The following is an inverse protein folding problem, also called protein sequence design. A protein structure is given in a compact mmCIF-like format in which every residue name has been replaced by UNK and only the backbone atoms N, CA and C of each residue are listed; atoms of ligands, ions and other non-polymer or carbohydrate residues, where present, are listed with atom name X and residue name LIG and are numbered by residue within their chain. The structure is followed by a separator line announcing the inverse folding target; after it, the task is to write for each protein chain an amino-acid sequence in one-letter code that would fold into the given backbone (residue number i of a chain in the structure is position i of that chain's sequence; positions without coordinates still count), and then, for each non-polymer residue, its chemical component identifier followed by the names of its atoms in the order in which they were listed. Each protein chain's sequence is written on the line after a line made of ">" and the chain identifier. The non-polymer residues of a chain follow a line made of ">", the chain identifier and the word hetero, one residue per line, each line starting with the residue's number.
data_IF_509841820454
#
_entry.id   IF_509841820454
#
_cell.length_a   1.000
_cell.length_b   1.000
_cell.length_c   1.000
_cell.angle_alpha   90.00
_cell.angle_beta   90.00
_cell.angle_gamma   90.00
#
_symmetry.space_group_name_H-M   'P 1'
#
loop_
_entity.id
_entity.type
_entity.pdbx_description
1 polymer ?
#
# COMPACT_ATOMS: atom_id res chain seq x y z
N UNK A 1 50.86 6.23 10.47
CA UNK A 1 52.04 4.71 10.07
C UNK A 1 52.90 5.13 8.83
N UNK A 2 54.29 4.92 8.78
CA UNK A 2 55.61 5.38 8.00
C UNK A 2 55.21 4.74 7.26
N UNK A 3 55.38 4.93 5.98
CA UNK A 3 55.78 4.74 4.91
C UNK A 3 57.47 4.20 5.09
N UNK A 4 57.70 3.04 5.30
CA UNK A 4 58.87 2.32 5.33
C UNK A 4 59.48 2.60 3.69
N UNK A 5 59.97 3.41 3.55
CA UNK A 5 60.79 4.20 2.71
C UNK A 5 62.12 2.74 1.66
N UNK A 6 62.29 2.52 0.67
CA UNK A 6 63.47 1.22 0.45
C UNK A 6 64.76 2.25 0.90
N UNK A 7 65.78 1.41 1.72
CA UNK A 7 66.72 2.11 2.23
C UNK A 7 67.77 1.46 1.34
N UNK A 8 68.10 2.14 0.23
CA UNK A 8 69.22 1.71 -0.82
C UNK A 8 70.72 1.84 0.10
N UNK A 9 70.52 2.57 1.11
CA UNK A 9 71.97 2.23 1.53
C UNK A 9 71.99 1.05 2.77
N UNK A 10 71.33 0.73 3.48
CA UNK A 10 70.91 -0.48 3.71
C UNK A 10 71.12 -1.45 3.50
N UNK A 11 70.44 -1.74 2.36
CA UNK A 11 70.38 -2.76 1.44
C UNK A 11 71.52 -2.97 0.70
N UNK A 12 72.50 -2.28 -0.04
CA UNK A 12 73.76 -2.50 -0.58
C UNK A 12 74.52 -2.80 0.40
N UNK A 13 74.52 -2.13 1.80
CA UNK A 13 75.40 -2.98 3.37
C UNK A 13 75.01 -4.43 3.41
N UNK A 14 73.83 -4.72 3.20
CA UNK A 14 72.80 -5.93 3.35
C UNK A 14 74.06 -6.83 2.46
N UNK A 15 74.01 -6.43 1.07
CA UNK A 15 74.49 -7.17 0.22
C UNK A 15 76.17 -7.64 -0.17
N UNK A 16 76.85 -6.59 0.29
CA UNK A 16 78.11 -6.39 1.11
C UNK A 16 78.55 -7.53 1.63
N UNK A 17 77.60 -7.27 2.93
CA UNK A 17 78.19 -8.28 3.81
C UNK A 17 77.91 -9.92 3.51
N UNK A 18 76.85 -9.87 2.90
CA UNK A 18 76.27 -11.41 1.75
C UNK A 18 77.90 -11.96 1.03
N UNK A 19 78.86 -11.30 0.80
CA UNK A 19 79.69 -11.45 -0.01
C UNK A 19 79.56 -10.29 -1.06
N UNK A 20 78.63 -10.51 -1.45
CA UNK A 20 78.07 -9.45 -2.99
C UNK A 20 79.27 -7.62 -3.22
N UNK A 21 80.16 -8.15 -4.14
CA UNK A 21 81.02 -6.73 -4.49
C UNK A 21 80.14 -5.16 -4.49
N UNK A 22 80.87 -4.38 -4.00
CA UNK A 22 80.10 -2.52 -4.01
C UNK A 22 79.78 -2.35 -5.60
N UNK A 23 80.05 -2.50 -6.14
CA UNK A 23 79.57 -2.03 -7.53
C UNK A 23 78.71 -3.40 -8.14
N UNK A 24 78.37 -4.33 -7.98
CA UNK A 24 77.27 -5.05 -8.23
C UNK A 24 76.11 -4.79 -7.24
N UNK A 25 76.23 -4.77 -5.67
CA UNK A 25 75.39 -4.67 -4.88
C UNK A 25 74.60 -3.25 -5.38
N UNK A 26 75.60 -2.09 -5.39
CA UNK A 26 75.15 -0.59 -6.02
C UNK A 26 74.06 -0.99 -7.26
N UNK A 27 74.77 -1.82 -8.46
CA UNK A 27 73.81 -2.13 -9.57
C UNK A 27 72.34 -2.37 -9.26
N UNK A 28 72.56 -3.59 -8.59
CA UNK A 28 71.37 -4.35 -7.50
C UNK A 28 69.94 -3.84 -7.17
N UNK A 29 70.76 -2.94 -5.88
CA UNK A 29 70.01 -2.28 -5.43
C UNK A 29 69.13 -0.80 -6.39
N UNK A 30 69.81 -0.06 -7.09
CA UNK A 30 69.34 0.51 -8.13
C UNK A 30 68.49 -0.03 -9.10
N UNK A 31 68.49 -1.43 -9.67
CA UNK A 31 67.75 -2.00 -10.62
C UNK A 31 66.35 -2.19 -9.82
N UNK A 32 66.43 -2.60 -8.40
CA UNK A 32 65.25 -2.94 -7.69
C UNK A 32 64.76 -2.29 -7.63
N UNK A 33 65.18 -0.69 -6.83
CA UNK A 33 64.57 0.50 -6.35
C UNK A 33 63.72 1.12 -7.59
N UNK A 34 64.03 1.31 -9.11
CA UNK A 34 63.78 1.37 -10.45
C UNK A 34 62.53 0.04 -10.62
N UNK A 35 62.83 -0.89 -10.61
CA UNK A 35 61.59 -2.32 -10.26
C UNK A 35 60.56 -2.12 -9.92
N UNK A 36 61.10 -1.34 -8.40
CA UNK A 36 59.94 -1.62 -7.44
C UNK A 36 58.94 0.20 -8.06
N UNK A 37 59.49 1.12 -8.14
CA UNK A 37 58.59 2.62 -8.48
C UNK A 37 57.78 2.54 -9.75
N UNK A 38 58.51 1.82 -11.11
CA UNK A 38 57.83 1.41 -12.32
C UNK A 38 56.61 0.18 -11.61
N UNK A 39 56.53 -0.53 -10.45
CA UNK A 39 55.14 -1.33 -10.06
C UNK A 39 54.42 -0.58 -10.00
N UNK A 40 53.11 -0.52 -10.48
CA UNK A 40 52.23 0.25 -9.87
C UNK A 40 51.41 -0.53 -9.18
N UNK A 41 51.97 -0.59 -7.85
CA UNK A 41 51.19 -1.46 -6.42
C UNK A 41 50.46 -0.54 -6.14
N UNK A 42 48.97 -0.89 -5.53
CA UNK A 42 48.05 0.06 -5.00
C UNK A 42 48.42 0.64 -4.09
N UNK A 43 48.10 1.73 -3.50
CA UNK A 43 49.15 2.46 -2.50
C UNK A 43 47.96 2.36 -1.35
N UNK A 44 48.37 2.59 -0.13
CA UNK A 44 47.80 2.24 1.12
C UNK A 44 46.37 3.71 1.22
N UNK A 45 47.16 4.68 0.38
CA UNK A 45 45.88 5.60 0.20
C UNK A 45 44.82 5.07 -0.69
N UNK A 46 44.57 4.20 -1.63
CA UNK A 46 43.91 3.47 -2.59
C UNK A 46 43.27 3.07 -1.63
N UNK A 47 43.32 1.96 -1.02
CA UNK A 47 42.85 1.36 0.54
C UNK A 47 42.18 1.72 1.38
N UNK A 48 42.53 2.75 1.55
CA UNK A 48 41.79 4.17 2.61
C UNK A 48 40.81 4.62 1.82
N UNK A 49 41.09 5.23 0.55
CA UNK A 49 39.91 5.61 -0.39
C UNK A 49 38.76 4.79 -0.44
N UNK A 50 39.02 3.79 -0.94
CA UNK A 50 38.30 2.47 -0.77
C UNK A 50 37.17 2.21 0.53
N UNK A 51 37.88 1.83 1.18
CA UNK A 51 37.33 2.36 2.45
C UNK A 51 36.01 2.64 2.72
N UNK A 52 37.14 4.13 2.58
CA UNK A 52 35.70 5.22 2.73
C UNK A 52 34.72 5.19 1.85
N UNK A 53 34.97 5.26 0.67
CA UNK A 53 33.63 4.95 -0.56
C UNK A 53 32.95 3.78 0.38
N UNK A 54 33.87 2.48 0.56
CA UNK A 54 32.56 1.53 0.78
C UNK A 54 32.03 1.69 2.24
N UNK A 55 32.17 2.61 3.17
CA UNK A 55 31.71 3.08 4.49
C UNK A 55 30.47 4.06 3.70
N UNK A 56 31.10 4.99 2.88
CA UNK A 56 29.84 5.65 2.12
C UNK A 56 28.41 4.82 1.79
N UNK A 57 29.45 4.25 1.09
CA UNK A 57 27.81 3.55 0.28
C UNK A 57 27.11 2.78 0.85
N UNK A 58 27.84 1.83 2.33
CA UNK A 58 27.38 1.36 3.00
C UNK A 58 25.95 2.49 3.96
N UNK A 59 25.96 3.16 4.35
CA UNK A 59 25.54 4.29 5.08
C UNK A 59 24.36 4.75 3.93
N UNK A 60 24.89 4.84 3.30
CA UNK A 60 23.81 5.22 1.56
C UNK A 60 22.53 4.05 1.41
N UNK A 61 23.59 3.40 1.76
CA UNK A 61 22.39 2.18 1.34
C UNK A 61 21.02 1.97 2.61
N UNK A 62 21.78 2.20 3.96
CA UNK A 62 21.43 2.07 4.88
C UNK A 62 20.03 3.04 5.31
N UNK A 63 20.63 4.49 4.56
CA UNK A 63 19.71 5.80 4.69
C UNK A 63 18.34 5.76 3.76
N UNK A 64 18.80 4.43 2.38
CA UNK A 64 17.89 4.15 1.25
C UNK A 64 16.65 3.12 2.00
N UNK A 65 17.43 2.55 2.59
CA UNK A 65 16.37 1.33 3.54
C UNK A 65 15.54 1.67 3.99
N UNK A 66 16.08 2.44 5.08
CA UNK A 66 14.82 3.34 6.13
C UNK A 66 14.16 4.25 5.90
N UNK A 67 14.55 5.09 4.37
CA UNK A 67 13.15 5.64 3.95
C UNK A 67 12.67 4.82 3.55
N UNK A 68 12.71 3.74 2.59
CA UNK A 68 12.14 2.88 1.86
C UNK A 68 10.79 2.07 2.77
N UNK A 69 11.54 1.76 4.19
CA UNK A 69 10.60 0.88 5.00
C UNK A 69 9.49 2.14 5.95
N UNK A 70 10.03 3.48 5.61
CA UNK A 70 8.98 4.27 6.25
C UNK A 70 8.00 4.86 5.60
N UNK A 71 8.40 5.04 3.94
CA UNK A 71 7.51 4.93 3.14
C UNK A 71 6.81 4.28 2.85
N UNK A 72 6.98 2.45 2.95
CA UNK A 72 6.00 1.30 2.85
C UNK A 72 5.53 1.63 3.86
N UNK A 73 5.52 1.86 5.24
CA UNK A 73 4.83 2.11 5.84
C UNK A 73 3.54 2.82 6.26
N UNK A 74 3.71 4.21 5.57
CA UNK A 74 2.91 5.17 5.62
C UNK A 74 2.13 4.66 4.03
N UNK A 75 2.56 4.17 3.30
CA UNK A 75 1.67 3.95 2.35
C UNK A 75 0.53 2.77 2.85
N UNK A 76 1.22 1.99 3.67
CA UNK A 76 0.11 0.63 4.26
C UNK A 76 -0.82 1.16 5.33
N UNK A 77 -0.50 2.45 6.34
CA UNK A 77 -1.40 3.07 6.92
C UNK A 77 -2.42 3.71 6.28
N UNK A 78 -1.87 4.71 5.24
CA UNK A 78 -2.85 5.27 4.29
C UNK A 78 -3.94 4.08 3.49
N UNK A 79 -3.35 3.40 3.04
CA UNK A 79 -4.60 2.39 2.45
C UNK A 79 -5.43 1.78 2.82
N UNK A 80 -4.57 1.09 4.59
CA UNK A 80 -6.06 0.98 5.53
C UNK A 80 -6.86 1.63 6.42
N UNK A 81 -6.29 2.86 6.21
CA UNK A 81 -7.16 4.11 6.37
C UNK A 81 -8.29 4.56 5.66
N UNK A 82 -7.70 4.31 4.25
CA UNK A 82 -8.59 4.35 3.14
C UNK A 82 -9.96 3.29 2.43
N UNK A 83 -9.45 2.31 2.92
CA UNK A 83 -10.22 0.97 3.03
C UNK A 83 -11.35 1.27 4.01
N UNK A 84 -11.14 1.59 5.58
CA UNK A 84 -11.91 1.60 6.53
C UNK A 84 -13.39 2.63 5.91
N UNK A 85 -12.74 4.24 5.60
CA UNK A 85 -13.31 4.81 5.36
C UNK A 85 -14.23 4.79 4.14
N UNK A 86 -13.63 3.37 3.31
CA UNK A 86 -14.40 3.19 1.92
C UNK A 86 -15.95 2.32 2.61
N UNK A 87 -15.23 1.28 3.67
CA UNK A 87 -16.24 0.76 4.14
C UNK A 87 -17.38 1.08 4.60
N UNK A 88 -16.81 2.09 5.89
CA UNK A 88 -17.96 2.68 6.52
C UNK A 88 -18.85 3.60 5.40
N UNK A 89 -18.00 4.53 4.52
CA UNK A 89 -19.21 4.82 3.25
C UNK A 89 -20.45 4.13 2.98
N UNK A 90 -19.73 2.44 2.44
CA UNK A 90 -20.73 1.93 1.89
C UNK A 90 -21.48 1.08 2.49
N UNK A 91 -21.03 1.21 4.00
CA UNK A 91 -22.31 0.16 4.96
C UNK A 91 -23.55 1.85 5.09
N UNK A 92 -23.09 2.88 5.31
CA UNK A 92 -23.81 4.09 5.37
C UNK A 92 -25.08 4.26 4.71
N UNK A 93 -24.46 4.00 3.07
CA UNK A 93 -25.18 4.03 2.13
C UNK A 93 -26.35 2.84 1.98
N UNK A 94 -25.75 1.78 2.19
CA UNK A 94 -26.09 0.68 2.13
C UNK A 94 -27.69 0.85 3.29
N UNK A 95 -27.65 0.69 4.43
CA UNK A 95 -28.56 1.52 5.59
C UNK A 95 -29.42 2.80 4.81
N UNK A 96 -29.20 3.32 4.58
CA UNK A 96 -30.10 4.43 3.59
C UNK A 96 -31.24 4.53 3.25
N UNK A 97 -30.51 3.33 1.83
CA UNK A 97 -31.07 2.54 0.60
C UNK A 97 -32.12 1.39 1.44
N UNK A 98 -31.84 0.65 2.29
CA UNK A 98 -32.46 -0.27 3.30
C UNK A 98 -33.80 0.76 3.85
N UNK A 99 -33.20 1.69 4.28
CA UNK A 99 -34.72 2.59 5.07
C UNK A 99 -35.28 3.48 4.07
N UNK A 100 -34.51 3.63 2.74
CA UNK A 100 -35.63 4.47 1.53
C UNK A 100 -36.74 3.13 0.91
N UNK A 101 -36.02 1.91 0.91
CA UNK A 101 -36.53 1.22 0.31
C UNK A 101 -38.24 0.86 1.35
N UNK A 102 -37.89 0.76 2.47
CA UNK A 102 -38.75 0.20 3.60
C UNK A 102 -39.81 0.90 3.42
N UNK A 103 -39.61 2.30 3.86
CA UNK A 103 -40.29 3.54 3.51
C UNK A 103 -41.09 3.51 2.21
N UNK A 104 -40.18 2.96 1.36
CA UNK A 104 -41.09 3.14 -0.17
C UNK A 104 -42.40 2.13 -0.13
N UNK A 105 -42.14 0.88 0.35
CA UNK A 105 -42.52 -0.09 0.17
C UNK A 105 -43.95 -0.20 1.66
N UNK A 106 -43.66 0.49 2.41
CA UNK A 106 -44.55 0.79 3.58
C UNK A 106 -45.43 1.70 2.77
N UNK A 107 -45.25 2.94 2.52
CA UNK A 107 -46.16 3.81 1.70
C UNK A 107 -46.96 3.89 0.77
N UNK A 108 -46.33 2.47 -0.27
CA UNK A 108 -47.26 1.62 -1.21
C UNK A 108 -48.54 0.49 -0.80
N UNK A 109 -47.77 0.25 0.45
CA UNK A 109 -48.37 -0.82 1.29
C UNK A 109 -50.22 0.09 1.64
N UNK A 110 -49.64 1.32 2.51
CA UNK A 110 -50.87 2.36 2.88
C UNK A 110 -51.22 2.87 1.48
N UNK A 111 -51.66 2.80 0.56
CA UNK A 111 -52.01 3.55 -0.42
C UNK A 111 -52.82 2.18 -1.37
N UNK A 112 -52.65 0.88 -1.43
CA UNK A 112 -52.85 -0.55 -1.34
C UNK A 112 -53.98 -0.60 -0.40
N UNK A 113 -53.77 -0.87 1.09
CA UNK A 113 -54.86 -0.60 1.91
C UNK A 113 -56.06 0.85 2.36
N UNK A 114 -55.65 1.89 1.77
CA UNK A 114 -57.13 2.86 1.03
C UNK A 114 -57.79 2.56 0.09
N UNK A 115 -56.82 2.41 -1.09
CA UNK A 115 -57.67 1.59 -2.12
C UNK A 115 -58.73 0.67 -1.98
N UNK A 116 -57.93 -0.91 -1.44
CA UNK A 116 -59.25 -1.69 -0.83
C UNK A 116 -60.45 -1.10 0.05
N UNK A 117 -60.18 -0.10 0.89
CA UNK A 117 -61.01 0.08 1.59
C UNK A 117 -61.94 1.33 0.91
N UNK A 118 -61.74 2.03 -0.02
CA UNK A 118 -62.58 2.09 -0.93
C UNK A 118 -63.60 1.23 -1.95
N UNK A 119 -62.78 0.63 -1.84
CA UNK A 119 -63.45 -0.70 -2.95
C UNK A 119 -64.32 -1.08 -2.15
N UNK A 120 -64.12 -1.76 -0.91
CA UNK A 120 -65.17 -2.43 0.46
C UNK A 120 -66.29 -1.54 0.58
N UNK A 121 -66.14 -0.16 0.54
CA UNK A 121 -67.08 0.73 1.14
C UNK A 121 -67.72 1.10 -0.53
N UNK A 122 -67.80 1.12 -1.42
CA UNK A 122 -68.16 0.99 -2.82
C UNK A 122 -69.33 -0.48 -3.05
N UNK A 123 -68.76 -1.81 -2.96
CA UNK A 123 -69.13 -2.79 -2.79
C UNK A 123 -70.30 -2.83 -1.66
N UNK A 124 -70.06 -2.32 -0.66
CA UNK A 124 -70.92 -2.60 0.37
C UNK A 124 -72.18 -1.35 0.21
N UNK A 125 -72.21 -0.18 -0.47
CA UNK A 125 -73.29 1.14 -1.19
C UNK A 125 -73.67 -0.13 -1.93
N UNK A 126 -73.09 -0.68 -3.23
CA UNK A 126 -73.78 -1.34 -4.04
C UNK A 126 -74.84 -2.64 -3.28
N UNK A 127 -74.12 -3.56 -2.20
CA UNK A 127 -75.41 -3.94 -1.53
C UNK A 127 -76.26 -4.33 -0.55
N UNK A 128 -76.37 -2.76 -0.57
CA UNK A 128 -77.25 -1.88 0.26
C UNK A 128 -78.54 -1.80 -0.89
N UNK A 129 -78.20 -0.97 -2.02
CA UNK A 129 -78.89 -0.47 -3.06
C UNK A 129 -79.50 -1.92 -3.44
N UNK A 130 -78.86 -2.55 -3.77
CA UNK A 130 -79.50 -4.10 -4.36
C UNK A 130 -80.40 -4.73 -3.47
N UNK A 131 -80.56 -4.87 -2.10
CA UNK A 131 -81.26 -5.03 -1.21
C UNK A 131 -82.66 -4.09 -1.36
N UNK A 132 -82.27 -2.78 -0.92
CA UNK A 132 -83.70 -2.37 -1.52
C UNK A 132 -84.52 -2.23 -2.52
N UNK A 133 -84.06 -2.61 -3.76
CA UNK A 133 -84.28 -2.76 -5.43
C UNK A 133 -84.80 -4.61 -4.93
N UNK A 134 -84.35 -5.12 -4.57
CA UNK A 134 -84.99 -6.67 -4.43
C UNK A 134 -86.72 -6.20 -3.45
N UNK A 135 -86.29 -5.72 -2.55
CA UNK A 135 -87.37 -5.16 -1.34
C UNK A 135 -88.70 -4.53 -2.35
N UNK A 136 -88.06 -3.18 -2.94
CA UNK A 136 -89.08 -2.85 -4.16
C UNK A 136 -90.02 -3.41 -4.94
N UNK A 137 -89.19 -4.59 -5.56
CA UNK A 137 -89.75 -5.61 -6.81
C UNK A 137 -90.92 -6.27 -5.46
N UNK A 138 -90.17 -7.24 -4.61
CA UNK A 138 -90.75 -8.30 -4.04
C UNK A 138 -92.21 -7.72 -2.92
N UNK A 139 -92.13 -6.83 -2.77
CA UNK A 139 -93.06 -6.43 -1.14
C UNK A 139 -94.18 -6.39 -2.35
N UNK A 140 -94.45 -5.32 -3.50
CA UNK A 140 -95.98 -5.31 -4.13
C UNK A 140 -96.15 -6.63 -4.43
N UNK A 141 -95.63 -7.43 -5.26
CA UNK A 141 -96.26 -9.25 -5.86
C UNK A 141 -96.70 -9.45 -4.33
N UNK A 142 -95.86 -9.53 -3.30
CA UNK A 142 -96.38 -10.46 -1.93
C UNK A 142 -97.88 -10.03 -1.62
N UNK A 143 -97.92 -8.52 -1.43
CA UNK A 143 -99.35 -8.40 -1.16
C UNK A 143 -100.41 -8.33 -1.97
N UNK A 144 -99.94 -8.68 -3.52
CA UNK A 144 -101.42 -8.95 -4.75
C UNK A 144 -101.78 -10.18 -4.82
N UNK A 145 -100.88 -11.22 -3.82
CA UNK A 145 -100.98 -12.74 -3.92
C UNK A 145 -101.73 -12.93 -2.00
N UNK A 146 -101.72 -12.26 -1.04
CA UNK A 146 -102.69 -12.46 -0.51
C UNK A 146 -104.04 -11.33 -0.15
#
# INVERSE_FOLDING_TARGET
>A
MSAVAFDTYKFIRTLKDAGIEEKRAEAVSTAFSEAQDEAELAKKSDIRALETQMHSFETGMNARMDSFETGMNARMDSFETGINARMDTFETRMSTRMDTFETGMNTRMDVLETKMGSLDGKLDSIRWILLVLVIAVIAPAIKGLL
#
